data_IF_362202395207
#
_entry.id   IF_362202395207
#
_cell.length_a   1.000
_cell.length_b   1.000
_cell.length_c   1.000
_cell.angle_alpha   90.00
_cell.angle_beta   90.00
_cell.angle_gamma   90.00
#
_symmetry.space_group_name_H-M   'P 1'
#
loop_
_entity.id
_entity.type
_entity.pdbx_description
1 polymer ?
#
# COMPACT_ATOMS: atom_id res chain seq x y z
N UNK A 1 -48.03 -9.80 25.88
CA UNK A 1 -47.50 -10.24 24.70
C UNK A 1 -45.99 -9.26 24.92
N UNK A 2 -44.79 -9.78 25.05
CA UNK A 2 -43.59 -9.49 25.06
C UNK A 2 -42.87 -9.89 24.10
N UNK A 3 -42.40 -8.84 23.04
CA UNK A 3 -42.01 -9.30 21.71
C UNK A 3 -40.25 -9.10 21.99
N UNK A 4 -40.10 -10.18 21.81
CA UNK A 4 -38.62 -10.57 22.13
C UNK A 4 -37.64 -9.62 21.10
N UNK A 5 -36.91 -8.14 21.45
CA UNK A 5 -36.40 -8.19 19.67
C UNK A 5 -34.98 -8.92 19.60
N UNK A 6 -34.95 -9.86 19.14
CA UNK A 6 -33.57 -10.42 19.12
C UNK A 6 -32.56 -9.67 18.19
N UNK A 7 -31.51 -8.91 19.09
CA UNK A 7 -30.38 -8.22 18.64
C UNK A 7 -29.45 -8.93 18.15
N UNK A 8 -29.41 -9.75 16.92
CA UNK A 8 -28.59 -10.34 16.29
C UNK A 8 -27.26 -9.40 16.33
N UNK A 9 -26.05 -9.30 17.05
CA UNK A 9 -24.85 -8.35 16.92
C UNK A 9 -23.82 -9.26 15.69
N UNK A 10 -24.07 -8.97 14.28
CA UNK A 10 -23.13 -9.33 13.64
C UNK A 10 -22.13 -8.45 13.74
N UNK A 11 -20.59 -9.55 14.55
CA UNK A 11 -19.38 -9.30 14.83
C UNK A 11 -19.08 -9.02 13.27
N UNK A 12 -18.95 -7.96 12.70
CA UNK A 12 -18.11 -7.78 11.64
C UNK A 12 -16.38 -8.01 12.42
N UNK A 13 -16.04 -8.63 12.12
CA UNK A 13 -14.32 -9.08 11.87
C UNK A 13 -14.07 -8.29 11.44
N UNK A 14 -13.06 -7.54 11.46
CA UNK A 14 -12.23 -6.72 9.97
C UNK A 14 -11.31 -7.50 9.76
N UNK A 15 -11.58 -7.92 8.07
CA UNK A 15 -10.50 -8.61 7.69
C UNK A 15 -9.01 -7.73 7.59
N UNK A 16 -8.10 -8.15 7.93
CA UNK A 16 -6.64 -7.62 8.16
C UNK A 16 -6.42 -8.25 7.04
N UNK A 17 -5.07 -7.09 6.11
CA UNK A 17 -4.70 -7.22 4.88
C UNK A 17 -3.82 -8.24 4.97
N UNK A 18 -3.12 -9.22 6.31
CA UNK A 18 -2.29 -9.96 6.06
C UNK A 18 -3.09 -11.30 6.12
N UNK A 19 -4.60 -11.74 6.85
CA UNK A 19 -5.22 -12.72 6.48
C UNK A 19 -5.63 -12.93 4.75
N UNK A 20 -5.87 -11.79 4.01
CA UNK A 20 -6.10 -11.72 2.57
C UNK A 20 -5.04 -11.87 1.87
N UNK A 21 -3.42 -11.86 2.36
CA UNK A 21 -2.02 -12.58 1.78
C UNK A 21 -1.93 -13.85 1.91
N UNK A 22 -2.44 -13.95 3.28
CA UNK A 22 -2.21 -15.47 3.86
C UNK A 22 -2.61 -16.44 3.07
N UNK A 23 -4.10 -16.17 2.89
CA UNK A 23 -5.11 -17.16 2.43
C UNK A 23 -4.55 -17.20 0.84
N UNK A 24 -4.09 -16.27 -0.03
CA UNK A 24 -3.81 -15.99 -1.28
C UNK A 24 -3.12 -17.06 -1.67
N UNK A 25 -3.01 -18.04 -2.71
CA UNK A 25 -2.29 -18.34 -3.50
C UNK A 25 -1.41 -17.68 -5.11
N UNK A 26 -0.24 -18.80 -5.99
CA UNK A 26 -0.08 -18.20 -6.58
C UNK A 26 -0.81 -17.88 -8.15
N UNK A 27 -0.70 -17.04 -8.75
CA UNK A 27 -1.60 -16.82 -10.23
C UNK A 27 -0.75 -16.47 -11.14
N UNK A 28 -0.28 -16.98 -12.24
CA UNK A 28 0.57 -16.20 -13.72
C UNK A 28 2.08 -16.08 -12.73
N UNK A 29 2.74 -14.98 -12.80
CA UNK A 29 3.78 -14.52 -12.50
C UNK A 29 4.02 -14.09 -11.32
N UNK A 30 2.93 -14.55 -10.59
CA UNK A 30 2.65 -13.90 -9.36
C UNK A 30 3.09 -15.08 -8.29
N UNK A 31 3.51 -14.97 -7.11
CA UNK A 31 3.49 -15.96 -5.41
C UNK A 31 2.52 -15.58 -5.12
N UNK A 32 1.56 -14.65 -5.14
CA UNK A 32 0.30 -14.12 -4.42
C UNK A 32 -0.11 -13.45 -4.89
N UNK A 33 -1.51 -13.62 -5.74
CA UNK A 33 -2.61 -13.19 -6.33
C UNK A 33 -3.40 -12.78 -5.60
N UNK A 34 -4.06 -11.50 -5.24
CA UNK A 34 -4.98 -11.10 -4.19
C UNK A 34 -5.86 -9.54 -5.14
N UNK A 35 -6.90 -10.19 -5.00
CA UNK A 35 -8.20 -9.60 -5.16
C UNK A 35 -8.93 -9.07 -4.15
N UNK A 36 -9.16 -8.22 -3.35
CA UNK A 36 -9.63 -7.39 -2.59
C UNK A 36 -11.25 -7.50 -2.49
N UNK A 37 -11.99 -7.56 -1.98
CA UNK A 37 -13.48 -7.46 -1.95
C UNK A 37 -13.71 -6.36 -2.00
N UNK A 38 -14.53 -5.69 -3.27
CA UNK A 38 -14.97 -4.38 -3.18
C UNK A 38 -15.96 -3.61 -2.15
N UNK A 39 -15.66 -2.60 -2.00
CA UNK A 39 -16.34 -1.81 -0.81
C UNK A 39 -16.39 -2.08 1.03
N UNK A 40 -15.24 -2.82 1.12
CA UNK A 40 -14.46 -3.40 2.49
C UNK A 40 -13.64 -2.74 2.51
N UNK A 41 -13.43 -2.79 4.50
CA UNK A 41 -12.32 -1.77 4.62
C UNK A 41 -11.18 -3.22 4.85
N UNK A 42 -10.31 -3.31 4.60
CA UNK A 42 -8.68 -4.23 5.52
C UNK A 42 -8.22 -3.64 6.57
N UNK A 43 -7.66 -4.51 7.32
CA UNK A 43 -6.86 -3.28 8.60
C UNK A 43 -5.26 -3.97 8.59
N UNK A 44 -4.64 -3.06 9.26
CA UNK A 44 -2.88 -3.13 9.17
C UNK A 44 -2.06 -3.53 8.17
N UNK A 45 -1.39 -3.77 8.38
CA UNK A 45 0.19 -3.13 7.30
C UNK A 45 0.37 -4.91 6.94
N UNK A 46 1.54 -5.36 6.18
CA UNK A 46 1.76 -6.04 5.39
C UNK A 46 3.38 -5.71 4.81
N UNK A 47 3.83 -6.79 5.87
CA UNK A 47 5.08 -6.75 5.65
C UNK A 47 5.62 -8.09 3.86
N UNK A 48 6.47 -8.03 2.94
CA UNK A 48 6.54 -8.35 1.56
C UNK A 48 8.32 -8.74 1.89
N UNK A 49 8.97 -10.29 1.77
CA UNK A 49 9.85 -10.01 1.81
C UNK A 49 10.51 -11.28 1.16
N UNK A 50 10.16 -11.92 0.28
CA UNK A 50 9.78 -12.39 -0.64
C UNK A 50 8.90 -12.73 -2.00
N UNK A 51 9.16 -13.34 -3.12
CA UNK A 51 8.33 -13.72 -4.01
C UNK A 51 7.87 -12.10 -4.76
N UNK A 52 7.10 -12.15 -5.96
CA UNK A 52 6.80 -11.58 -6.72
C UNK A 52 4.68 -11.69 -6.26
N UNK A 53 4.57 -10.46 -5.41
CA UNK A 53 3.00 -10.02 -5.30
C UNK A 53 2.02 -9.00 -6.04
N UNK A 54 1.17 -9.32 -6.37
CA UNK A 54 0.25 -9.00 -6.73
C UNK A 54 -1.34 -8.35 -5.56
N UNK A 55 -1.50 -6.95 -5.94
CA UNK A 55 -2.79 -6.91 -5.11
C UNK A 55 -3.39 -5.84 -5.69
N UNK A 56 -4.81 -6.31 -6.22
CA UNK A 56 -5.74 -5.11 -6.32
C UNK A 56 -6.67 -5.19 -5.25
N UNK A 57 -6.84 -4.03 -5.24
CA UNK A 57 -7.82 -3.90 -3.73
C UNK A 57 -9.01 -3.68 -4.52
N UNK A 58 -9.47 -3.80 -5.98
CA UNK A 58 -10.94 -3.18 -6.49
C UNK A 58 -11.33 -2.45 -5.75
N UNK A 59 -10.80 -0.93 -5.72
CA UNK A 59 -11.77 0.12 -4.66
C UNK A 59 -11.95 -0.39 -3.31
N UNK A 60 -11.09 -1.26 -2.28
CA UNK A 60 -11.24 -0.94 -1.04
C UNK A 60 -10.28 -0.32 -0.06
N UNK A 61 -10.55 -0.34 0.49
CA UNK A 61 -9.73 0.83 1.73
C UNK A 61 -8.71 -0.90 2.26
N UNK A 62 -7.22 -0.08 2.56
CA UNK A 62 -6.62 0.01 3.64
C UNK A 62 -6.43 0.54 4.50
N UNK A 63 -6.95 0.57 6.28
CA UNK A 63 -6.53 1.16 7.29
C UNK A 63 -5.94 0.38 7.88
N UNK A 64 -3.98 1.03 8.17
CA UNK A 64 -3.27 0.81 8.80
C UNK A 64 -3.51 1.22 10.35
N UNK A 65 -4.26 1.81 10.75
CA UNK A 65 -4.64 1.94 11.60
C UNK A 65 -3.42 2.60 12.90
N UNK A 66 -2.99 3.49 12.37
CA UNK A 66 -1.77 4.21 12.75
C UNK A 66 -0.72 3.26 12.92
N UNK A 67 -0.62 2.17 12.32
CA UNK A 67 0.79 1.27 12.76
C UNK A 67 1.16 1.50 10.96
N UNK A 68 2.44 0.42 11.47
CA UNK A 68 3.38 0.37 10.12
C UNK A 68 2.35 0.42 8.60
N UNK A 69 3.06 1.01 7.73
CA UNK A 69 2.24 0.74 6.54
C UNK A 69 2.09 -0.95 5.56
N UNK A 70 2.67 -0.69 4.26
CA UNK A 70 3.20 -1.69 3.90
C UNK A 70 4.49 -1.68 3.08
N UNK A 71 5.15 -3.16 3.55
CA UNK A 71 6.89 -2.96 3.67
C UNK A 71 7.27 -3.75 2.24
N UNK A 72 7.70 -3.58 1.33
CA UNK A 72 8.02 -4.65 0.46
C UNK A 72 9.63 -4.37 0.72
N UNK A 73 10.32 -5.35 0.94
CA UNK A 73 11.97 -5.49 0.92
C UNK A 73 12.99 -6.63 -0.10
N UNK A 74 13.57 -6.12 -1.07
CA UNK A 74 14.23 -7.52 -1.88
C UNK A 74 15.80 -7.66 -1.01
N UNK A 75 16.21 -8.77 -1.32
CA UNK A 75 18.00 -8.30 -1.75
C UNK A 75 18.35 -9.71 -2.32
N UNK A 76 19.84 -10.08 -2.78
CA UNK A 76 20.34 -10.71 -3.27
C UNK A 76 19.56 -12.12 -2.92
N UNK A 77 19.47 -12.59 -2.07
CA UNK A 77 18.91 -13.95 -1.62
C UNK A 77 17.24 -14.23 -1.90
N UNK A 78 16.90 -13.33 -1.47
CA UNK A 78 15.19 -12.48 -1.14
C UNK A 78 14.39 -11.94 -2.36
N UNK A 79 14.69 -12.50 -3.75
CA UNK A 79 13.81 -11.16 -4.44
C UNK A 79 12.66 -10.80 -4.03
N UNK A 80 11.82 -9.65 -4.09
CA UNK A 80 10.60 -9.49 -3.85
C UNK A 80 9.91 -8.17 -4.51
N UNK A 81 8.83 -8.66 -5.27
CA UNK A 81 8.12 -7.10 -6.02
C UNK A 81 6.76 -6.86 -5.40
N UNK A 82 5.65 -6.13 -5.46
CA UNK A 82 4.34 -5.41 -5.60
C UNK A 82 3.95 -4.86 -6.33
N UNK A 83 3.16 -5.08 -7.08
CA UNK A 83 1.91 -4.98 -8.03
C UNK A 83 0.89 -4.47 -7.21
N UNK A 84 0.86 -2.90 -7.01
CA UNK A 84 -0.59 -2.34 -6.23
C UNK A 84 -1.27 -2.00 -6.97
N UNK A 85 -2.77 -2.19 -6.77
CA UNK A 85 -3.73 -1.35 -8.09
C UNK A 85 -4.84 -1.57 -7.42
N UNK A 86 -5.59 -0.12 -7.81
CA UNK A 86 -6.82 0.14 -6.86
C UNK A 86 -7.26 0.47 -5.46
N UNK A 87 -6.17 0.72 -5.02
CA UNK A 87 -6.07 0.92 -3.19
C UNK A 87 -6.51 2.27 -3.00
N UNK A 88 -7.17 2.27 -1.75
CA UNK A 88 -7.15 3.28 -1.27
C UNK A 88 -6.14 3.29 -0.22
N UNK A 89 -4.83 3.72 0.68
CA UNK A 89 -4.70 3.71 1.98
C UNK A 89 -4.37 4.51 2.31
N UNK A 90 -4.23 4.37 4.01
CA UNK A 90 -5.03 5.10 4.90
C UNK A 90 -4.48 5.28 6.06
N UNK A 91 -4.11 6.10 7.20
CA UNK A 91 -3.56 6.00 8.72
C UNK A 91 -2.70 5.10 8.89
N UNK A 92 -2.02 6.27 8.45
CA UNK A 92 -0.81 5.11 8.77
C UNK A 92 0.54 6.52 9.88
N UNK A 93 0.86 6.31 11.15
CA UNK A 93 2.27 6.97 11.47
C UNK A 93 3.56 7.16 11.02
N UNK A 94 3.82 6.52 10.12
CA UNK A 94 4.90 5.84 9.28
C UNK A 94 4.75 5.78 7.66
N UNK A 95 4.68 5.23 6.79
CA UNK A 95 4.20 5.13 5.37
C UNK A 95 3.34 4.21 5.17
N UNK A 96 2.36 4.53 4.01
CA UNK A 96 1.49 4.01 3.28
C UNK A 96 2.20 2.61 2.65
N UNK A 97 3.03 3.30 1.78
CA UNK A 97 3.88 2.16 0.82
C UNK A 97 5.04 2.73 0.95
N UNK A 98 5.95 1.07 1.01
CA UNK A 98 7.89 1.43 1.26
C UNK A 98 8.34 0.14 0.86
N UNK A 99 8.99 0.87 -0.18
CA UNK A 99 10.01 -0.26 -0.68
C UNK A 99 11.32 0.10 -0.82
N UNK A 100 12.27 -1.26 -0.36
CA UNK A 100 13.67 -1.20 0.02
C UNK A 100 15.14 -2.20 -0.38
N UNK A 101 15.89 -2.19 -0.21
CA UNK A 101 16.83 -2.78 -1.53
C UNK A 101 16.54 -2.74 -2.75
N UNK A 102 16.70 -4.04 -3.06
CA UNK A 102 16.57 -4.07 -4.41
C UNK A 102 15.07 -4.60 -5.29
N UNK A 103 14.31 -4.33 -4.09
CA UNK A 103 12.56 -4.06 -4.42
C UNK A 103 12.24 -3.73 -5.66
N UNK A 104 10.90 -4.00 -6.24
CA UNK A 104 10.16 -3.66 -7.63
C UNK A 104 8.90 -3.21 -7.31
N UNK A 105 8.56 -2.27 -8.62
CA UNK A 105 6.83 -2.53 -8.06
C UNK A 105 6.56 -1.54 -9.01
N UNK A 106 5.01 -1.81 -9.11
CA UNK A 106 4.19 -1.08 -9.93
C UNK A 106 2.92 -0.33 -9.04
N UNK A 107 2.48 1.14 -8.98
CA UNK A 107 1.31 1.31 -8.33
C UNK A 107 0.75 2.09 -9.06
N UNK A 108 -0.56 1.72 -9.10
CA UNK A 108 -1.17 2.03 -10.26
C UNK A 108 -2.98 2.67 -9.67
N UNK A 109 -3.11 3.31 -9.96
CA UNK A 109 -4.71 4.22 -9.65
C UNK A 109 -5.02 3.99 -7.97
N UNK A 110 -4.32 4.38 -7.28
CA UNK A 110 -4.11 4.42 -5.60
C UNK A 110 -3.84 5.91 -5.33
N UNK A 111 -4.68 5.59 -4.02
CA UNK A 111 -4.80 6.91 -3.24
C UNK A 111 -3.94 6.68 -1.91
N UNK A 112 -3.01 7.12 -1.56
CA UNK A 112 -2.15 7.78 -0.19
C UNK A 112 -2.54 8.54 0.50
N UNK A 113 -3.30 8.46 1.85
CA UNK A 113 -4.09 9.61 2.39
C UNK A 113 -3.65 9.44 3.99
N UNK A 114 -3.45 10.44 4.40
CA UNK A 114 -3.58 11.08 5.82
C UNK A 114 -2.88 9.55 6.24
N UNK A 115 -1.31 9.42 5.95
CA UNK A 115 -0.37 8.58 6.02
C UNK A 115 1.00 9.99 6.69
N UNK A 116 2.12 9.15 7.37
CA UNK A 116 3.34 9.96 7.37
C UNK A 116 4.47 10.08 5.87
N UNK A 117 3.90 9.46 5.33
CA UNK A 117 4.47 9.00 4.01
C UNK A 117 3.65 8.48 3.26
N UNK A 118 3.18 8.81 1.57
CA UNK A 118 2.45 8.50 0.85
C UNK A 118 2.76 6.98 0.03
N UNK A 119 4.41 7.22 -0.16
CA UNK A 119 5.17 6.50 -1.00
C UNK A 119 6.84 6.53 -0.51
N UNK A 120 7.45 5.88 0.18
CA UNK A 120 9.17 5.86 0.88
C UNK A 120 9.92 4.92 0.36
N UNK A 121 11.13 5.46 -0.63
CA UNK A 121 12.01 5.00 -1.42
C UNK A 121 13.00 4.88 -0.68
N UNK A 122 14.35 3.10 -0.39
CA UNK A 122 15.33 3.46 -0.38
C UNK A 122 16.08 2.24 -1.06
N UNK A 123 17.08 2.55 -0.52
CA UNK A 123 18.13 1.65 -1.65
C UNK A 123 18.28 2.09 -2.82
N UNK A 124 18.11 0.49 -3.56
CA UNK A 124 17.98 0.47 -5.17
C UNK A 124 16.79 -0.18 -5.62
N UNK A 125 15.79 0.56 -4.57
CA UNK A 125 14.52 -0.07 -5.24
C UNK A 125 14.20 0.89 -6.31
N UNK A 126 12.84 -0.18 -7.34
CA UNK A 126 12.83 0.98 -8.38
C UNK A 126 11.31 0.46 -8.60
N UNK A 127 10.80 1.66 -8.25
CA UNK A 127 9.10 1.52 -8.85
C UNK A 127 8.71 2.67 -9.81
N UNK A 128 7.55 2.25 -10.45
CA UNK A 128 6.54 3.11 -11.35
C UNK A 128 5.55 3.26 -10.77
N UNK A 129 4.84 4.26 -10.59
CA UNK A 129 3.79 5.16 -10.01
C UNK A 129 3.10 5.83 -11.09
N UNK A 130 1.81 5.35 -11.51
CA UNK A 130 0.73 6.32 -12.41
C UNK A 130 -0.97 5.94 -11.80
N UNK A 131 -0.57 7.43 -12.46
CA UNK A 131 -2.48 7.96 -11.97
C UNK A 131 -3.12 7.63 -10.33
N UNK A 132 -2.09 8.34 -9.54
CA UNK A 132 -2.28 8.29 -8.16
C UNK A 132 -2.15 9.23 -7.55
N UNK A 133 -3.10 9.15 -6.66
CA UNK A 133 -2.70 10.76 -5.65
C UNK A 133 -2.27 10.52 -3.68
N UNK A 134 -1.45 11.52 -3.58
CA UNK A 134 -0.75 11.53 -2.59
C UNK A 134 -1.37 12.85 -1.55
N UNK A 135 -1.99 12.56 -0.83
CA UNK A 135 -3.11 14.12 0.02
C UNK A 135 -2.95 13.26 1.66
N UNK A 136 -2.79 15.22 1.78
CA UNK A 136 -3.33 14.98 3.28
C UNK A 136 -1.73 14.17 4.05
N UNK A 137 -0.95 13.71 3.56
CA UNK A 137 0.05 12.84 4.08
C UNK A 137 1.42 14.29 5.23
N UNK A 138 1.57 13.88 6.45
CA UNK A 138 1.95 14.29 7.57
C UNK A 138 3.79 14.83 7.20
N UNK A 139 4.01 14.08 6.42
CA UNK A 139 5.87 14.45 6.09
C UNK A 139 5.31 15.03 4.73
N UNK A 140 5.70 13.47 3.70
CA UNK A 140 5.65 13.50 2.56
C UNK A 140 4.79 12.76 1.27
N UNK A 141 4.26 13.28 0.29
CA UNK A 141 3.69 12.64 -0.42
C UNK A 141 4.14 11.47 -0.94
N UNK A 142 5.44 11.58 -1.66
CA UNK A 142 6.68 10.65 -1.62
C UNK A 142 7.86 11.63 -1.73
N UNK A 143 8.50 9.81 -0.63
CA UNK A 143 9.81 10.24 0.28
C UNK A 143 11.12 9.41 -0.63
N UNK A 144 12.15 10.04 -1.06
CA UNK A 144 13.69 9.15 -1.77
C UNK A 144 14.70 9.19 -0.51
N UNK A 145 14.53 8.62 0.34
CA UNK A 145 15.98 8.56 1.26
C UNK A 145 17.23 8.56 0.89
N UNK A 146 17.22 7.74 0.05
CA UNK A 146 18.87 7.46 -0.66
C UNK A 146 19.09 7.91 -1.80
N UNK A 147 20.35 7.75 -2.77
CA UNK A 147 20.52 8.15 -3.65
C UNK A 147 20.16 7.37 -4.75
N UNK A 148 19.62 6.15 -4.88
CA UNK A 148 19.99 4.94 -5.49
C UNK A 148 18.21 4.50 -6.25
N UNK A 149 17.64 4.48 -5.54
CA UNK A 149 15.96 4.69 -6.06
C UNK A 149 15.88 5.18 -7.52
N UNK A 150 15.07 4.13 -7.97
CA UNK A 150 14.18 4.82 -9.06
C UNK A 150 13.32 4.48 -9.40
N UNK A 151 12.54 5.92 -9.36
CA UNK A 151 11.32 6.15 -9.19
C UNK A 151 10.58 6.79 -10.84
N UNK A 152 9.74 6.09 -11.31
CA UNK A 152 8.77 7.48 -12.74
C UNK A 152 7.65 7.31 -11.70
N UNK A 153 7.12 8.30 -11.86
CA UNK A 153 6.25 8.80 -11.67
C UNK A 153 5.13 9.24 -13.29
N UNK A 154 4.06 9.42 -13.44
CA UNK A 154 2.75 9.55 -14.30
C UNK A 154 1.49 10.11 -14.26
N UNK A 155 1.09 11.22 -14.11
CA UNK A 155 -0.49 11.58 -14.05
C UNK A 155 -0.66 11.70 -12.30
N UNK A 156 0.25 11.81 -11.72
CA UNK A 156 0.16 12.19 -10.17
C UNK A 156 -0.60 13.47 -9.54
N UNK A 157 -1.22 13.06 -8.74
CA UNK A 157 -2.29 14.39 -7.97
C UNK A 157 -1.07 14.49 -6.69
N UNK A 158 -0.63 15.77 -5.83
CA UNK A 158 0.11 15.61 -4.83
C UNK A 158 -0.72 16.92 -4.47
N UNK A 159 -1.27 16.93 -2.81
CA UNK A 159 -2.16 17.97 -2.74
C UNK A 159 -2.51 18.06 -0.95
N UNK A 160 -2.05 18.66 -0.46
CA UNK A 160 -2.29 19.03 1.18
C UNK A 160 -1.24 18.17 1.98
N UNK A 161 0.20 17.96 1.05
CA UNK A 161 0.87 17.15 2.07
C UNK A 161 2.35 17.88 2.55
N UNK A 162 2.55 17.87 3.39
CA UNK A 162 3.52 18.94 4.09
C UNK A 162 4.76 19.34 3.18
N UNK A 163 5.20 18.35 2.55
CA UNK A 163 6.13 18.59 1.19
C UNK A 163 5.72 17.68 0.11
N UNK A 164 5.64 17.92 -1.29
CA UNK A 164 4.65 16.81 -2.47
C UNK A 164 6.07 15.69 -2.51
N UNK A 165 7.40 15.78 -2.90
CA UNK A 165 8.41 14.97 -2.71
C UNK A 165 9.97 15.62 -2.70
N UNK A 166 10.51 14.79 -1.71
CA UNK A 166 11.89 15.45 -1.87
C UNK A 166 12.61 14.84 -3.21
N UNK A 167 13.42 16.00 -3.43
CA UNK A 167 13.94 15.48 -4.92
C UNK A 167 13.74 15.64 -6.25
N UNK A 168 13.33 15.73 -7.37
CA UNK A 168 13.14 15.29 -8.32
C UNK A 168 12.10 14.44 -8.73
N UNK A 169 10.89 14.80 -7.86
CA UNK A 169 9.55 14.47 -8.85
C UNK A 169 9.00 14.81 -9.88
N UNK A 170 9.03 13.92 -10.76
CA UNK A 170 8.44 14.45 -12.15
C UNK A 170 7.38 14.41 -11.75
N UNK A 171 6.35 15.99 -12.07
CA UNK A 171 4.82 16.07 -11.89
C UNK A 171 4.43 16.24 -13.24
#
# INVERSE_FOLDING_TARGET
>A
MLKYLLLLSFNLFAITLQEAYDSSGASGEYDKYIILEQNTVYTGGLGIYEGNVFIDCNSSIIDLEEGNGIWVYADETYPSSLDLKHCTVINSLYYGLSYGGTSTGNVKNCNFIDTNFGLKLFDQSNVNVVNSIFALNNSLGIGVYTAEPILHTSYCLFWENEDDCMENCPG
#
